data_IF_420193596072
#
_entry.id   IF_420193596072
#
_cell.length_a   1.000
_cell.length_b   1.000
_cell.length_c   1.000
_cell.angle_alpha   90.00
_cell.angle_beta   90.00
_cell.angle_gamma   90.00
#
_symmetry.space_group_name_H-M   'P 1'
#
loop_
_entity.id
_entity.type
_entity.pdbx_description
1 polymer ?
#
# COMPACT_ATOMS: atom_id res chain seq x y z
N UNK A 1 -3.97 -18.99 -2.08
CA UNK A 1 -5.33 -19.28 -2.58
C UNK A 1 -6.06 -18.67 -3.37
N UNK A 2 -6.44 -19.69 -4.54
CA UNK A 2 -6.63 -19.30 -5.40
C UNK A 2 -8.11 -18.63 -6.22
N UNK A 3 -8.50 -18.50 -6.90
CA UNK A 3 -10.16 -17.71 -7.49
C UNK A 3 -11.04 -18.84 -6.94
N UNK A 4 -10.85 -20.30 -6.90
CA UNK A 4 -11.85 -21.42 -6.79
C UNK A 4 -11.86 -21.54 -5.38
N UNK A 5 -10.62 -21.37 -4.51
CA UNK A 5 -10.84 -21.67 -2.94
C UNK A 5 -11.88 -20.74 -2.61
N UNK A 6 -11.78 -20.00 -2.79
CA UNK A 6 -12.47 -18.29 -2.52
C UNK A 6 -13.98 -18.42 -2.88
N UNK A 7 -14.34 -19.25 -4.25
CA UNK A 7 -15.67 -19.23 -4.51
C UNK A 7 -16.22 -20.34 -3.97
N UNK A 8 -15.46 -21.43 -3.36
CA UNK A 8 -16.12 -22.48 -2.38
C UNK A 8 -16.31 -22.00 -0.69
N UNK A 9 -15.27 -21.10 -0.53
CA UNK A 9 -15.62 -20.24 0.78
C UNK A 9 -16.89 -18.86 0.96
N UNK A 10 -17.49 -19.10 -0.13
CA UNK A 10 -18.23 -17.64 0.06
C UNK A 10 -19.44 -18.25 -0.28
N UNK A 11 -19.53 -19.66 -0.21
CA UNK A 11 -21.23 -20.68 0.40
C UNK A 11 -21.17 -20.29 1.92
N UNK A 12 -20.12 -19.99 2.77
CA UNK A 12 -20.04 -20.21 3.98
C UNK A 12 -19.94 -19.13 4.33
N UNK A 13 -19.62 -17.74 3.96
CA UNK A 13 -19.55 -16.55 5.02
C UNK A 13 -20.07 -15.92 4.16
N UNK A 14 -20.01 -14.25 4.67
CA UNK A 14 -20.84 -13.20 4.01
C UNK A 14 -19.96 -13.24 2.61
N UNK A 15 -20.28 -12.80 1.48
CA UNK A 15 -19.84 -12.55 0.20
C UNK A 15 -18.93 -10.99 0.35
N UNK A 16 -19.25 -9.92 1.04
CA UNK A 16 -18.35 -8.99 1.54
C UNK A 16 -16.96 -8.84 2.17
N UNK A 17 -17.00 -10.63 2.71
CA UNK A 17 -15.62 -11.20 3.28
C UNK A 17 -14.88 -11.43 2.11
N UNK A 18 -15.56 -11.98 1.08
CA UNK A 18 -14.72 -12.66 -0.30
C UNK A 18 -14.54 -11.32 -0.98
N UNK A 19 -15.46 -10.94 -1.67
CA UNK A 19 -15.44 -10.18 -2.83
C UNK A 19 -15.20 -8.55 -2.20
N UNK A 20 -14.25 -8.40 -1.96
CA UNK A 20 -13.87 -6.67 -1.29
C UNK A 20 -11.91 -6.70 -2.02
N UNK A 21 -11.79 -4.97 -1.98
CA UNK A 21 -10.11 -4.78 -2.17
C UNK A 21 -9.13 -5.66 -1.79
N UNK A 22 -9.60 -6.11 -0.96
CA UNK A 22 -8.07 -6.93 -0.07
C UNK A 22 -8.08 -8.16 -1.08
N UNK A 23 -9.19 -9.02 -1.33
CA UNK A 23 -8.83 -10.01 -2.06
C UNK A 23 -8.27 -9.90 -3.32
N UNK A 24 -9.04 -8.82 -4.28
CA UNK A 24 -8.77 -8.69 -5.53
C UNK A 24 -7.49 -8.08 -5.68
N UNK A 25 -7.05 -7.38 -4.51
CA UNK A 25 -5.52 -6.89 -4.52
C UNK A 25 -4.41 -8.15 -4.60
N UNK A 26 -5.07 -9.15 -3.54
CA UNK A 26 -3.87 -10.31 -3.45
C UNK A 26 -3.99 -10.97 -4.49
N UNK A 27 -5.24 -11.48 -5.34
CA UNK A 27 -5.52 -12.10 -6.58
C UNK A 27 -4.52 -11.94 -7.31
N UNK A 28 -4.53 -10.05 -7.67
CA UNK A 28 -3.79 -9.41 -8.58
C UNK A 28 -1.81 -9.37 -8.54
N UNK A 29 -1.37 -9.45 -7.28
CA UNK A 29 -0.08 -9.53 -6.77
C UNK A 29 0.61 -10.83 -7.17
N UNK A 30 -0.67 -11.95 -6.76
CA UNK A 30 -0.48 -13.20 -7.11
C UNK A 30 -0.45 -13.87 -7.97
N UNK A 31 -0.94 -13.23 -9.18
CA UNK A 31 -0.82 -13.78 -10.61
C UNK A 31 -0.05 -12.91 -11.46
N UNK A 32 0.52 -11.77 -10.87
CA UNK A 32 1.29 -10.84 -11.84
C UNK A 32 2.79 -11.58 -11.48
N UNK A 33 2.86 -11.74 -9.62
CA UNK A 33 4.44 -12.83 -9.74
C UNK A 33 4.52 -14.16 -10.71
N UNK A 34 3.58 -14.74 -10.51
CA UNK A 34 3.39 -15.96 -10.85
C UNK A 34 3.47 -16.28 -13.21
N UNK A 35 2.97 -15.28 -13.41
CA UNK A 35 3.54 -14.59 -15.11
C UNK A 35 4.78 -13.74 -14.84
N UNK A 36 5.24 -13.29 -13.87
CA UNK A 36 6.43 -12.29 -14.32
C UNK A 36 6.40 -11.10 -14.69
N UNK A 37 4.99 -10.22 -14.50
CA UNK A 37 4.18 -9.66 -15.21
C UNK A 37 5.26 -7.98 -14.85
N UNK A 38 5.39 -7.45 -16.34
CA UNK A 38 5.84 -6.05 -15.94
C UNK A 38 4.80 -5.01 -16.18
N UNK A 39 3.86 -4.87 -14.72
CA UNK A 39 2.63 -3.92 -15.08
C UNK A 39 3.05 -2.80 -15.43
N UNK A 40 2.27 -1.56 -16.38
CA UNK A 40 2.76 -0.80 -16.79
C UNK A 40 1.28 0.82 -16.83
N UNK A 41 1.78 1.55 -16.81
CA UNK A 41 0.59 2.72 -17.37
C UNK A 41 0.93 3.53 -18.08
N UNK A 42 0.69 3.37 -18.96
CA UNK A 42 0.87 4.22 -20.83
C UNK A 42 2.31 3.26 -21.13
N UNK A 43 3.14 4.31 -20.75
CA UNK A 43 4.75 3.40 -21.41
C UNK A 43 5.45 3.62 -19.97
N UNK A 44 4.87 3.93 -18.94
CA UNK A 44 5.77 3.69 -17.76
C UNK A 44 5.81 2.47 -17.09
N UNK A 45 6.71 1.79 -16.90
CA UNK A 45 6.77 0.89 -15.77
C UNK A 45 6.31 1.39 -14.25
N UNK A 46 5.60 0.64 -14.02
CA UNK A 46 5.48 0.89 -12.36
C UNK A 46 6.17 0.09 -11.58
N UNK A 47 5.36 -1.32 -11.81
CA UNK A 47 6.04 -2.51 -10.94
C UNK A 47 6.55 -3.51 -11.83
N UNK A 48 7.99 -3.98 -11.76
CA UNK A 48 8.40 -5.30 -12.33
C UNK A 48 8.29 -6.36 -11.57
N UNK A 49 6.94 -7.47 -11.35
CA UNK A 49 7.09 -8.23 -10.70
C UNK A 49 8.21 -9.65 -11.14
N UNK A 50 8.74 -9.60 -11.73
CA UNK A 50 9.66 -10.05 -12.37
C UNK A 50 11.47 -9.66 -10.72
N UNK A 51 11.21 -9.29 -10.51
CA UNK A 51 12.05 -8.56 -9.64
C UNK A 51 11.55 -8.63 -8.41
N UNK A 52 10.14 -9.21 -7.79
CA UNK A 52 9.73 -8.95 -6.30
C UNK A 52 10.38 -10.52 -6.24
N UNK A 53 10.80 -10.35 -5.10
CA UNK A 53 11.30 -11.90 -4.00
C UNK A 53 9.98 -12.18 -2.85
N UNK A 54 9.31 -11.09 -2.39
CA UNK A 54 8.63 -11.78 -1.53
C UNK A 54 7.60 -10.60 -1.48
N UNK A 55 6.50 -11.10 -0.95
CA UNK A 55 4.76 -10.14 -0.96
C UNK A 55 4.44 -10.48 0.09
N UNK A 56 3.37 -9.69 0.85
CA UNK A 56 2.94 -10.27 1.85
C UNK A 56 1.13 -9.01 2.12
N UNK A 57 0.46 -9.43 2.95
CA UNK A 57 -0.78 -8.74 3.05
C UNK A 57 -1.20 -8.49 4.51
N UNK A 58 -1.45 -7.27 4.91
CA UNK A 58 -1.67 -6.69 6.42
C UNK A 58 -0.62 -6.53 7.11
N UNK A 59 0.78 -6.51 6.64
CA UNK A 59 1.83 -6.36 7.59
C UNK A 59 2.11 -5.20 8.07
N UNK A 60 2.56 -4.98 9.42
CA UNK A 60 2.89 -3.74 10.18
C UNK A 60 4.06 -3.16 9.71
N UNK A 61 3.91 -2.38 9.46
CA UNK A 61 5.49 -1.22 8.78
C UNK A 61 5.50 0.07 9.66
N UNK A 62 6.56 -0.04 10.20
CA UNK A 62 7.28 1.12 11.72
C UNK A 62 6.83 2.56 10.56
N UNK A 63 6.20 3.32 11.50
CA UNK A 63 6.03 4.75 11.19
C UNK A 63 7.63 5.65 11.86
N UNK A 64 7.80 6.50 11.41
CA UNK A 64 9.16 7.62 12.17
C UNK A 64 8.65 7.98 13.28
N UNK A 65 7.26 8.28 13.90
CA UNK A 65 6.96 8.35 14.99
C UNK A 65 6.34 7.29 15.93
N UNK A 66 6.51 6.34 15.91
CA UNK A 66 6.30 5.17 17.10
C UNK A 66 7.05 5.28 18.10
N UNK A 67 8.14 5.94 18.67
CA UNK A 67 9.04 5.84 19.87
C UNK A 67 8.12 7.24 20.71
N UNK A 68 7.39 8.55 19.33
CA UNK A 68 6.78 9.31 20.45
C UNK A 68 6.09 9.58 21.40
N UNK A 69 6.28 10.07 23.02
CA UNK A 69 5.60 10.07 23.94
C UNK A 69 4.03 11.20 23.02
N UNK A 70 4.51 12.26 22.69
CA UNK A 70 3.40 13.37 22.16
C UNK A 70 3.10 12.84 20.87
N UNK A 71 1.91 12.92 20.48
CA UNK A 71 1.06 13.16 19.20
C UNK A 71 1.95 11.53 18.17
N UNK A 72 2.10 10.39 19.45
CA UNK A 72 2.30 8.85 18.51
C UNK A 72 1.60 8.61 17.42
N UNK A 73 2.19 8.21 16.21
CA UNK A 73 1.51 7.48 15.44
C UNK A 73 2.21 5.72 15.31
N UNK A 74 1.53 5.19 15.40
CA UNK A 74 1.52 3.29 15.27
C UNK A 74 2.44 3.08 14.48
N UNK A 75 2.51 1.59 14.18
CA UNK A 75 2.53 0.74 13.22
C UNK A 75 1.43 1.12 11.79
N UNK A 76 1.94 1.06 10.58
CA UNK A 76 0.67 1.06 9.56
C UNK A 76 0.62 -0.50 9.15
N UNK A 77 -0.66 -0.58 9.34
CA UNK A 77 -1.13 -1.66 8.09
C UNK A 77 -0.52 -1.76 6.57
N UNK A 78 -0.05 -2.18 5.88
CA UNK A 78 0.13 -2.46 4.45
C UNK A 78 -0.89 -3.05 4.02
N UNK A 79 -1.94 -3.10 2.89
CA UNK A 79 -3.22 -3.59 1.97
C UNK A 79 -1.88 -4.69 1.77
N UNK A 80 -1.03 -4.50 0.50
CA UNK A 80 0.26 -5.37 0.00
C UNK A 80 1.58 -4.88 0.44
N UNK A 81 2.63 -5.35 0.83
CA UNK A 81 4.19 -4.90 0.88
C UNK A 81 4.65 -6.06 -0.11
N UNK A 82 5.56 -5.22 -1.18
CA UNK A 82 6.37 -6.11 -1.79
C UNK A 82 7.92 -5.64 -2.02
N UNK A 83 9.07 -6.88 -2.21
CA UNK A 83 10.16 -6.56 -2.49
C UNK A 83 11.27 -7.17 -1.11
N UNK A 84 12.31 -7.07 -1.02
CA UNK A 84 13.14 -7.31 -0.18
C UNK A 84 13.08 -7.00 1.45
N UNK A 85 12.11 -7.74 2.09
CA UNK A 85 11.71 -8.01 3.05
C UNK A 85 11.65 -8.94 4.11
N UNK A 86 11.68 -9.17 5.50
CA UNK A 86 11.02 -10.11 6.39
C UNK A 86 9.75 -9.85 6.82
N UNK A 87 9.31 -10.83 8.01
CA UNK A 87 7.90 -10.68 8.27
C UNK A 87 7.61 -11.14 9.44
N UNK A 88 7.58 -10.94 10.45
CA UNK A 88 7.32 -12.11 11.84
C UNK A 88 6.03 -12.54 12.13
N UNK A 89 5.36 -13.57 11.64
CA UNK A 89 4.51 -14.20 11.23
C UNK A 89 4.50 -15.68 12.26
N UNK A 90 3.92 -15.43 13.23
CA UNK A 90 3.63 -16.62 14.24
C UNK A 90 3.51 -18.06 13.46
N UNK A 91 4.63 -18.91 13.91
CA UNK A 91 3.93 -20.46 13.24
C UNK A 91 3.63 -21.04 13.97
N UNK A 92 2.45 -21.92 13.37
CA UNK A 92 1.89 -23.39 14.07
C UNK A 92 2.69 -23.92 14.24
N UNK A 93 2.89 -24.11 16.28
CA UNK A 93 3.42 -25.02 16.88
C UNK A 93 4.56 -24.20 17.65
N UNK A 94 4.71 -23.00 17.30
CA UNK A 94 5.86 -22.22 18.16
C UNK A 94 4.92 -21.52 19.27
N UNK A 95 5.72 -22.19 20.44
CA UNK A 95 4.91 -21.61 22.29
C UNK A 95 5.49 -21.07 22.40
N UNK A 96 5.98 -19.63 22.14
CA UNK A 96 6.68 -18.59 23.01
C UNK A 96 6.96 -17.69 22.40
N UNK A 97 6.73 -17.38 20.87
CA UNK A 97 6.74 -16.27 20.24
C UNK A 97 5.45 -15.71 19.92
N UNK A 98 4.75 -14.51 20.26
CA UNK A 98 3.27 -14.06 19.63
C UNK A 98 4.12 -13.36 18.02
N UNK A 99 4.17 -13.61 16.70
CA UNK A 99 4.24 -13.28 15.96
C UNK A 99 3.47 -11.80 15.99
N UNK A 100 4.21 -10.54 15.40
CA UNK A 100 3.89 -9.31 15.74
C UNK A 100 3.41 -8.75 14.28
N UNK A 101 3.40 -9.72 12.99
CA UNK A 101 3.38 -9.47 12.10
C UNK A 101 4.01 -7.70 11.36
N UNK A 102 4.82 -8.02 11.86
CA UNK A 102 5.79 -6.61 11.91
C UNK A 102 6.53 -7.29 10.85
N UNK A 103 7.06 -6.19 9.72
CA UNK A 103 8.32 -6.29 8.54
C UNK A 103 9.21 -5.20 8.82
N UNK A 104 10.40 -6.04 8.53
CA UNK A 104 11.70 -5.64 8.69
C UNK A 104 12.32 -5.26 7.06
N UNK A 105 12.28 -4.25 6.49
CA UNK A 105 13.42 -4.19 4.98
C UNK A 105 14.42 -4.74 5.44
N UNK A 106 15.21 -5.83 4.50
CA UNK A 106 16.67 -6.37 4.74
C UNK A 106 17.46 -5.16 4.28
N UNK A 107 18.83 -5.38 4.85
CA UNK A 107 20.14 -4.35 4.82
C UNK A 107 20.49 -4.21 3.57
N UNK A 108 19.57 -5.12 2.46
CA UNK A 108 20.63 -5.47 1.17
C UNK A 108 19.11 -5.23 0.21
N UNK A 109 18.56 -4.43 0.77
CA UNK A 109 17.51 -4.66 -0.15
C UNK A 109 17.39 -3.83 -1.42
N UNK A 110 17.18 -4.34 -2.46
CA UNK A 110 17.06 -3.55 -3.86
C UNK A 110 15.42 -2.97 -4.51
N UNK A 111 14.96 -3.70 -3.88
CA UNK A 111 13.25 -3.19 -4.02
C UNK A 111 12.08 -3.32 -2.31
N UNK A 112 11.97 -1.88 -2.61
CA UNK A 112 10.68 -2.40 -1.23
C UNK A 112 9.33 -1.53 -1.88
N UNK A 113 8.04 -1.61 -1.51
CA UNK A 113 7.03 -0.96 -1.95
C UNK A 113 6.12 -1.53 -1.67
N UNK A 114 4.69 -0.58 -1.22
CA UNK A 114 3.45 -0.84 -0.68
C UNK A 114 2.09 -0.61 -1.69
N UNK A 115 1.27 -1.13 -1.94
CA UNK A 115 0.20 -0.95 -2.76
C UNK A 115 -0.79 -0.92 -1.75
N UNK A 116 -1.61 0.50 -1.87
CA UNK A 116 -3.04 0.41 -0.96
C UNK A 116 -4.02 0.37 -1.83
N UNK A 117 -5.07 -0.27 -1.25
CA UNK A 117 -6.10 -0.83 -2.15
C UNK A 117 -7.34 0.09 -1.90
N UNK A 118 -8.36 0.84 -2.71
CA UNK A 118 -9.06 0.93 -2.81
C UNK A 118 -10.36 0.27 -3.01
N UNK A 119 -11.76 0.22 -2.49
CA UNK A 119 -12.50 -0.40 -3.77
C UNK A 119 -14.06 0.75 -3.56
N UNK A 120 -14.49 0.93 -2.34
CA UNK A 120 -15.72 1.60 -1.92
C UNK A 120 -14.95 3.21 -1.76
N UNK A 121 -14.12 2.77 -0.79
CA UNK A 121 -13.92 3.99 0.38
C UNK A 121 -12.69 5.04 -0.64
N UNK A 122 -13.01 6.59 -0.51
CA UNK A 122 -11.91 6.71 -0.18
C UNK A 122 -9.93 6.71 0.68
N UNK A 123 -9.03 7.46 -0.11
CA UNK A 123 -8.36 7.42 0.33
C UNK A 123 -8.51 8.37 1.92
N UNK A 124 -7.86 8.47 2.81
CA UNK A 124 -8.10 9.03 4.08
C UNK A 124 -7.55 10.49 3.73
N UNK A 125 -8.38 11.39 4.19
CA UNK A 125 -7.66 13.02 3.75
C UNK A 125 -7.11 12.97 5.16
N UNK A 126 -7.23 12.59 6.35
CA UNK A 126 -6.29 12.79 7.49
C UNK A 126 -5.87 11.59 8.37
N UNK A 127 -4.87 11.58 9.33
CA UNK A 127 -4.91 11.14 10.40
C UNK A 127 -5.34 11.57 11.83
N UNK A 128 -5.34 10.66 12.50
CA UNK A 128 -5.91 11.32 13.55
C UNK A 128 -5.48 12.67 14.83
N UNK A 129 -3.96 12.66 14.24
CA UNK A 129 -3.03 13.46 14.85
C UNK A 129 -2.88 14.97 13.65
N UNK A 130 -3.31 15.05 12.89
CA UNK A 130 -2.98 15.91 12.32
C UNK A 130 -3.69 16.01 11.08
N UNK A 131 -4.41 17.51 10.37
CA UNK A 131 -5.77 17.29 9.18
C UNK A 131 -4.48 17.06 7.88
N UNK A 132 -3.34 17.67 7.56
CA UNK A 132 -2.81 17.78 6.74
C UNK A 132 -1.88 16.34 6.11
N UNK A 133 -2.01 15.29 7.21
CA UNK A 133 -1.28 14.24 6.87
C UNK A 133 -2.25 12.94 6.71
N UNK A 134 -2.01 13.05 5.09
CA UNK A 134 -3.16 11.88 4.89
C UNK A 134 -2.53 10.32 4.81
N UNK A 135 -3.15 9.65 4.18
CA UNK A 135 -2.97 7.87 4.18
C UNK A 135 -1.69 8.03 3.43
N UNK A 136 -1.59 8.54 2.13
CA UNK A 136 -0.49 8.32 1.26
C UNK A 136 0.45 8.63 1.90
N UNK A 137 0.68 10.04 2.50
CA UNK A 137 2.07 10.40 3.37
C UNK A 137 2.05 9.55 4.47
N UNK A 138 1.46 9.24 4.75
CA UNK A 138 1.66 8.65 6.17
C UNK A 138 2.34 6.89 6.16
N UNK A 139 1.87 6.19 4.48
CA UNK A 139 2.71 5.01 3.85
C UNK A 139 4.02 5.63 3.65
N UNK A 140 4.12 6.52 2.46
CA UNK A 140 5.33 6.85 1.88
C UNK A 140 6.55 7.62 3.27
N UNK A 141 5.88 8.19 4.13
CA UNK A 141 7.02 8.46 5.57
C UNK A 141 7.24 6.82 6.68
N UNK A 142 6.01 6.00 6.15
CA UNK A 142 6.41 4.89 6.46
C UNK A 142 7.65 3.75 5.66
N UNK A 143 7.59 4.02 4.61
CA UNK A 143 8.68 3.44 3.43
C UNK A 143 9.72 4.64 3.45
N UNK A 144 9.99 5.23 3.76
CA UNK A 144 10.75 6.55 3.98
C UNK A 144 11.97 6.10 5.00
N UNK A 145 11.34 6.03 6.28
CA UNK A 145 11.85 5.30 7.40
C UNK A 145 12.32 4.04 7.61
N UNK A 146 11.99 2.97 7.29
CA UNK A 146 12.29 1.78 7.04
C UNK A 146 13.62 1.98 5.84
N UNK A 147 13.53 2.40 4.88
CA UNK A 147 14.74 2.72 3.87
C UNK A 147 16.06 3.72 3.46
N UNK A 148 15.63 5.33 4.55
CA UNK A 148 16.53 5.75 4.24
C UNK A 148 18.08 6.03 4.37
N UNK A 149 18.43 4.60 5.17
CA UNK A 149 20.04 4.24 4.92
C UNK A 149 20.47 3.25 3.58
N UNK A 150 19.17 2.73 2.91
CA UNK A 150 19.35 1.59 1.78
C UNK A 150 19.17 2.33 0.52
N UNK A 151 20.56 2.12 -0.59
CA UNK A 151 19.92 2.51 -2.03
C UNK A 151 18.73 1.75 -2.94
N UNK A 152 18.11 1.55 -2.14
CA UNK A 152 16.78 0.13 -2.35
C UNK A 152 15.66 1.31 -3.24
N UNK A 153 15.09 0.90 -4.38
CA UNK A 153 14.13 1.43 -5.12
C UNK A 153 12.80 1.18 -4.62
N UNK A 154 11.73 2.55 -4.10
CA UNK A 154 11.01 2.50 -3.30
C UNK A 154 9.96 3.08 -4.13
N UNK A 155 8.30 2.79 -3.74
CA UNK A 155 7.39 2.59 -4.46
C UNK A 155 6.01 2.57 -3.38
N UNK A 156 4.96 3.45 -3.66
CA UNK A 156 3.77 3.33 -3.09
C UNK A 156 2.17 3.99 -4.16
N UNK A 157 1.77 2.70 -4.29
CA UNK A 157 0.77 2.80 -5.40
C UNK A 157 -0.45 2.59 -5.02
N UNK A 158 -1.76 3.57 -5.18
CA UNK A 158 -3.59 3.20 -4.76
C UNK A 158 -3.61 2.38 -6.28
N UNK A 159 -4.30 1.61 -5.85
CA UNK A 159 -5.26 0.66 -6.50
C UNK A 159 -6.41 0.85 -6.40
N UNK A 160 -7.23 1.21 -7.45
CA UNK A 160 -8.59 1.65 -7.58
C UNK A 160 -9.88 1.46 -8.72
N UNK A 161 -10.88 0.93 -8.57
CA UNK A 161 -11.95 1.37 -9.57
C UNK A 161 -11.35 2.65 -10.36
N UNK A 162 -11.45 2.29 -12.24
CA UNK A 162 -11.24 3.31 -13.14
C UNK A 162 -12.16 4.66 -12.92
N UNK A 163 -13.56 4.55 -12.29
CA UNK A 163 -14.07 4.94 -11.82
C UNK A 163 -14.15 6.35 -10.28
N UNK A 164 -13.27 5.40 -9.82
CA UNK A 164 -13.01 6.22 -8.51
C UNK A 164 -11.61 6.65 -9.17
N UNK A 165 -11.02 6.82 -9.98
CA UNK A 165 -9.91 7.26 -10.03
C UNK A 165 -10.13 9.02 -11.47
N UNK A 166 -11.48 8.97 -11.71
CA UNK A 166 -11.81 10.14 -12.75
C UNK A 166 -12.54 11.33 -11.46
N UNK A 167 -12.39 12.54 -12.40
CA UNK A 167 -12.82 13.68 -11.92
C UNK A 167 -14.55 13.56 -11.17
N UNK A 168 -14.83 14.02 -10.00
CA UNK A 168 -15.78 14.23 -9.48
C UNK A 168 -16.69 15.40 -10.21
N UNK A 169 -17.86 15.73 -9.46
CA UNK A 169 -18.50 16.67 -10.23
C UNK A 169 -18.35 17.97 -9.66
N UNK A 170 -17.21 18.71 -9.17
CA UNK A 170 -16.68 19.42 -9.12
C UNK A 170 -15.26 19.90 -9.84
N UNK A 171 -14.86 18.82 -11.12
CA UNK A 171 -13.45 18.20 -11.70
C UNK A 171 -12.27 17.86 -10.16
N UNK A 172 -12.66 17.64 -9.16
CA UNK A 172 -11.49 16.88 -8.30
C UNK A 172 -11.35 15.64 -8.78
N UNK A 173 -10.69 15.41 -8.86
CA UNK A 173 -10.07 13.92 -8.18
C UNK A 173 -9.13 13.65 -6.74
N UNK A 174 -10.03 13.00 -6.20
CA UNK A 174 -9.62 12.79 -4.94
C UNK A 174 -8.07 12.01 -4.69
N UNK A 175 -8.32 11.06 -5.38
CA UNK A 175 -7.04 9.83 -5.20
C UNK A 175 -6.24 10.60 -5.59
N UNK A 176 -6.18 10.67 -6.78
CA UNK A 176 -5.02 11.24 -7.66
C UNK A 176 -4.28 12.74 -6.99
N UNK A 177 -4.81 13.53 -6.18
CA UNK A 177 -4.40 15.18 -5.79
C UNK A 177 -3.74 14.53 -4.31
N UNK A 178 -4.23 13.51 -3.82
CA UNK A 178 -3.91 12.90 -2.31
C UNK A 178 -2.47 12.09 -3.03
N UNK A 179 -2.38 11.51 -3.76
CA UNK A 179 -1.23 10.48 -4.45
C UNK A 179 -0.25 11.77 -4.74
N UNK A 180 -0.48 12.65 -4.78
CA UNK A 180 0.78 14.02 -5.65
C UNK A 180 2.54 13.92 -4.85
N UNK A 181 3.41 13.28 -5.13
CA UNK A 181 4.45 13.14 -4.80
C UNK A 181 4.92 14.79 -3.86
N UNK A 182 4.87 15.63 -4.57
CA UNK A 182 5.46 16.91 -3.95
C UNK A 182 4.68 17.25 -2.95
N UNK A 183 3.08 16.92 -3.19
CA UNK A 183 2.26 17.24 -1.88
C UNK A 183 2.34 16.39 -0.53
N UNK A 184 2.43 15.03 -1.04
CA UNK A 184 3.02 14.14 0.31
C UNK A 184 4.65 14.57 0.59
N UNK A 185 5.27 15.11 0.05
CA UNK A 185 6.82 15.42 0.81
C UNK A 185 6.63 16.38 1.55
N UNK A 186 5.98 17.55 0.85
CA UNK A 186 5.27 18.72 2.20
C UNK A 186 4.19 18.65 3.34
N UNK A 187 3.64 17.49 3.56
CA UNK A 187 2.79 16.76 4.14
C UNK A 187 4.13 16.20 5.42
N UNK A 188 4.54 15.79 4.63
CA UNK A 188 5.55 14.71 5.66
C UNK A 188 6.76 15.67 6.33
N UNK A 189 7.07 16.98 5.73
CA UNK A 189 8.05 17.85 6.16
C UNK A 189 7.29 18.40 7.62
N UNK A 190 6.22 18.90 6.80
CA UNK A 190 5.38 19.40 8.06
C UNK A 190 5.36 19.07 9.27
N UNK A 191 4.90 17.82 8.87
CA UNK A 191 4.71 16.54 10.28
C UNK A 191 5.77 16.48 11.03
N UNK A 192 6.94 16.64 10.24
CA UNK A 192 7.88 16.12 11.44
C UNK A 192 8.39 17.13 12.24
N UNK A 193 8.21 18.71 11.84
CA UNK A 193 8.16 19.53 12.71
C UNK A 193 7.47 19.88 13.38
N UNK A 194 6.13 19.45 13.06
CA UNK A 194 4.57 19.73 14.34
C UNK A 194 5.74 18.72 15.19
N UNK A 195 6.05 17.21 14.50
CA UNK A 195 6.30 16.33 15.98
C UNK A 195 7.00 16.86 17.03
N UNK A 196 8.46 17.37 16.05
CA UNK A 196 9.83 17.94 16.87
C UNK A 196 9.24 19.27 17.50
N UNK A 197 8.33 19.86 17.52
CA UNK A 197 8.17 20.89 18.60
C UNK A 197 7.17 20.72 19.29
N UNK A 198 6.33 19.66 19.09
CA UNK A 198 5.38 18.83 20.38
C UNK A 198 6.24 17.89 20.97
N UNK A 199 7.34 17.58 20.73
CA UNK A 199 8.18 16.73 21.67
C UNK A 199 9.41 17.42 22.12
N UNK A 200 9.46 17.61 24.15
CA UNK A 200 10.75 18.41 24.42
C UNK A 200 11.88 17.38 24.47
N UNK A 201 11.89 16.56 24.58
CA UNK A 201 12.67 15.38 24.80
C UNK A 201 13.21 15.24 23.41
N UNK A 202 14.80 15.77 23.77
CA UNK A 202 15.65 15.72 22.30
C UNK A 202 16.17 13.65 21.27
N UNK A 203 15.37 12.78 22.60
CA UNK A 203 15.40 11.71 21.99
C UNK A 203 14.32 10.99 21.58
N UNK A 204 13.45 11.85 21.37
CA UNK A 204 12.06 11.97 20.97
C UNK A 204 12.45 12.61 19.68
N UNK A 205 12.82 13.23 19.25
CA UNK A 205 12.76 14.28 17.67
C UNK A 205 13.40 13.03 16.65
N UNK A 206 12.91 13.37 15.51
CA UNK A 206 13.44 13.25 14.57
C UNK A 206 14.62 13.56 13.96
N UNK A 207 15.71 13.43 13.95
CA UNK A 207 17.12 13.75 13.91
C UNK A 207 17.63 13.86 12.27
N UNK A 208 17.19 12.54 11.67
CA UNK A 208 17.61 12.30 10.39
C UNK A 208 16.73 13.18 9.07
N UNK A 209 16.23 14.35 9.62
CA UNK A 209 14.83 14.58 8.87
C UNK A 209 15.25 14.76 7.34
N UNK A 210 16.73 14.95 7.00
CA UNK A 210 17.10 15.18 5.46
C UNK A 210 16.67 14.37 4.46
N UNK A 211 17.58 13.15 5.53
CA UNK A 211 17.71 12.15 4.73
C UNK A 211 16.21 11.25 4.65
N UNK A 212 15.34 11.26 5.36
CA UNK A 212 13.51 10.98 5.30
C UNK A 212 12.89 11.66 4.30
N UNK A 213 12.99 12.43 4.38
CA UNK A 213 12.57 13.88 3.31
C UNK A 213 13.04 13.51 1.73
N UNK A 214 14.60 13.22 1.59
CA UNK A 214 14.90 12.91 0.78
C UNK A 214 14.52 11.52 0.11
N UNK A 215 14.48 10.44 0.88
CA UNK A 215 14.16 9.10 0.40
C UNK A 215 12.69 9.29 0.20
N UNK A 216 11.57 10.42 0.97
CA UNK A 216 10.58 10.41 0.84
C UNK A 216 10.05 10.70 -0.82
N UNK A 217 10.68 11.99 -1.53
CA UNK A 217 10.88 12.42 -2.31
C UNK A 217 11.58 11.53 -3.69
N UNK A 218 12.90 10.98 -3.71
CA UNK A 218 12.90 9.76 -4.19
C UNK A 218 11.43 8.21 -4.63
N UNK A 219 10.77 8.18 -3.19
CA UNK A 219 9.88 7.15 -3.57
C UNK A 219 9.00 7.13 -4.75
N UNK A 220 8.79 6.37 -5.85
CA UNK A 220 8.02 6.60 -6.74
C UNK A 220 6.11 6.22 -6.33
N UNK A 221 5.50 7.29 -6.98
CA UNK A 221 4.18 7.57 -6.44
C UNK A 221 2.91 7.24 -7.75
N UNK A 222 1.96 6.82 -7.45
CA UNK A 222 1.31 6.75 -8.23
C UNK A 222 -0.50 5.97 -8.08
N UNK A 223 -1.19 6.10 -9.29
CA UNK A 223 -2.10 5.22 -8.87
C UNK A 223 -2.44 4.18 -10.19
N UNK A 224 -2.97 3.05 -10.30
CA UNK A 224 -3.24 2.02 -11.12
C UNK A 224 -4.50 1.83 -10.99
N UNK A 225 -5.21 1.59 -12.62
CA UNK A 225 -6.93 0.88 -12.10
C UNK A 225 -6.88 -0.88 -12.06
N UNK A 226 -8.06 -0.87 -11.21
CA UNK A 226 -7.78 -2.65 -11.38
C UNK A 226 -7.95 -2.90 -12.71
N UNK A 227 -8.98 -2.30 -13.61
CA UNK A 227 -9.25 -3.13 -14.99
C UNK A 227 -7.53 -2.58 -15.86
N UNK A 228 -6.99 -1.39 -15.68
CA UNK A 228 -5.56 -1.44 -15.64
C UNK A 228 -4.69 -2.61 -16.10
N UNK A 229 -4.71 -3.22 -14.47
CA UNK A 229 -4.24 -3.81 -14.00
C UNK A 229 -4.50 -5.60 -15.03
N UNK A 230 -5.71 -5.39 -14.42
CA UNK A 230 -6.26 -6.83 -15.00
C UNK A 230 -6.51 -6.85 -16.49
N UNK A 231 -6.40 -6.04 -17.01
CA UNK A 231 -5.91 -6.00 -18.82
C UNK A 231 -4.49 -6.48 -19.19
N UNK A 232 -3.40 -6.61 -18.52
CA UNK A 232 -1.43 -7.05 -18.67
C UNK A 232 -1.99 -7.81 -18.54
N UNK A 233 -2.57 -8.79 -17.49
CA UNK A 233 -2.29 -10.38 -17.27
C UNK A 233 -2.51 -10.95 -18.78
N UNK A 234 -1.59 -12.07 -18.37
CA UNK A 234 -1.25 -12.53 -20.08
C UNK A 234 -2.09 -13.87 -20.16
N UNK A 235 -2.87 -14.49 -18.77
CA UNK A 235 -3.12 -15.61 -19.65
C UNK A 235 -4.81 -15.89 -19.80
N UNK A 236 -5.27 -15.65 -20.58
CA UNK A 236 -6.75 -15.44 -20.93
C UNK A 236 -7.48 -15.78 -20.20
N UNK A 237 -7.67 -17.12 -19.36
CA UNK A 237 -8.25 -17.86 -18.50
C UNK A 237 -8.37 -17.25 -17.34
N UNK A 238 -7.27 -16.92 -16.82
CA UNK A 238 -6.89 -16.35 -15.42
C UNK A 238 -7.31 -14.62 -15.88
N UNK A 239 -7.33 -13.84 -16.82
CA UNK A 239 -7.85 -12.47 -16.46
C UNK A 239 -9.12 -12.75 -16.55
N UNK A 240 -9.63 -13.63 -17.31
CA UNK A 240 -11.66 -13.77 -17.68
C UNK A 240 -12.15 -14.07 -15.93
N UNK A 241 -11.49 -15.13 -15.17
CA UNK A 241 -11.81 -15.09 -13.58
C UNK A 241 -11.27 -13.97 -13.11
N UNK A 242 -10.12 -13.54 -12.79
CA UNK A 242 -10.45 -11.85 -12.75
C UNK A 242 -11.15 -10.98 -13.00
N UNK A 243 -11.85 -11.15 -14.20
CA UNK A 243 -12.64 -9.92 -14.71
C UNK A 243 -14.45 -10.28 -14.04
N UNK A 244 -14.25 -11.58 -13.97
CA UNK A 244 -15.58 -11.97 -12.73
C UNK A 244 -15.95 -11.80 -11.40
N UNK A 245 -14.30 -12.28 -10.75
CA UNK A 245 -14.62 -11.50 -9.43
C UNK A 245 -14.20 -9.80 -9.21
N UNK A 246 -14.09 -9.54 -10.19
CA UNK A 246 -13.69 -7.85 -10.17
C UNK A 246 -14.92 -7.28 -9.87
N UNK A 247 -16.05 -7.98 -10.85
CA UNK A 247 -17.51 -7.63 -11.09
C UNK A 247 -18.02 -7.84 -9.85
N UNK A 248 -18.54 -9.35 -9.37
CA UNK A 248 -18.88 -9.24 -7.71
C UNK A 248 -17.76 -8.18 -6.79
N UNK A 249 -16.53 -7.92 -6.28
CA UNK A 249 -16.12 -6.93 -5.92
C UNK A 249 -16.87 -5.54 -6.09
N UNK A 250 -17.04 -5.12 -7.02
CA UNK A 250 -17.99 -3.87 -7.35
C UNK A 250 -19.43 -3.81 -6.92
N UNK A 251 -20.14 -5.12 -7.63
CA UNK A 251 -21.34 -5.10 -7.19
C UNK A 251 -21.79 -5.32 -5.87
N UNK A 252 -20.85 -6.06 -4.84
CA UNK A 252 -21.06 -6.27 -3.26
C UNK A 252 -20.75 -4.98 -2.75
N UNK A 253 -19.94 -3.77 -3.43
CA UNK A 253 -19.60 -2.62 -3.00
C UNK A 253 -19.77 -1.64 -3.22
N UNK A 254 -21.25 -1.91 -3.90
CA UNK A 254 -22.77 -0.87 -4.83
C UNK A 254 -21.52 0.49 -5.50
N UNK A 255 -20.19 -0.59 -6.50
CA UNK A 255 -19.58 0.60 -7.54
C UNK A 255 -20.13 0.57 -8.81
N UNK A 256 -20.51 1.75 -8.81
CA UNK A 256 -21.16 1.62 -10.69
C UNK A 256 -19.80 1.97 -11.37
N UNK A 257 -20.38 1.62 -12.60
CA UNK A 257 -19.47 1.79 -13.47
C UNK A 257 -19.82 3.49 -14.43
N UNK A 258 -18.67 3.72 -14.90
CA UNK A 258 -18.38 4.91 -14.88
C UNK A 258 -19.05 5.49 -16.50
#
# INVERSE_FOLDING_TARGET
>A
MTIDTLKEISTKIKPTEVYNEGWMTRLLVYYSIEEKLVLKNKEKVIIDFSKIQNWTSEALISSPFVKAKAIREGYTHADIALGDFTVKYKKKGEKEEKGSGKLTVKDNANNFGIIEAKMASPLSKKTSNTEDYNQAARNVACIAYNTYELSCKTFFYVVAPQSKLKLNKKNVNIIIDLVDSEKIVKCIDKRIEDHNVKNTNDEDKIKNKQDLIDQASNCEVGVISYETWIEQIQDENTKAELNEFYTKCKNWNNIKDA
#
